data_IF_481041686317
#
_entry.id   IF_481041686317
#
_cell.length_a   1.000
_cell.length_b   1.000
_cell.length_c   1.000
_cell.angle_alpha   90.00
_cell.angle_beta   90.00
_cell.angle_gamma   90.00
#
_symmetry.space_group_name_H-M   'P 1'
#
loop_
_entity.id
_entity.type
_entity.pdbx_description
1 polymer ?
#
# COMPACT_ATOMS: atom_id res chain seq x y z
N UNK A 1 -56.20 32.05 -46.53
CA UNK A 1 -54.91 31.09 -46.00
C UNK A 1 -55.48 29.82 -46.53
N UNK A 2 -54.49 29.25 -47.39
CA UNK A 2 -54.42 27.93 -47.20
C UNK A 2 -52.91 26.81 -46.95
N UNK A 3 -52.84 25.72 -46.51
CA UNK A 3 -51.97 25.17 -46.30
C UNK A 3 -51.04 24.90 -47.44
N UNK A 4 -49.67 24.12 -48.03
CA UNK A 4 -49.13 24.19 -48.66
C UNK A 4 -49.75 22.96 -49.79
N UNK A 5 -50.15 21.82 -49.34
CA UNK A 5 -51.18 20.64 -49.50
C UNK A 5 -51.88 21.54 -50.38
N UNK A 6 -52.80 22.35 -50.22
CA UNK A 6 -54.60 22.75 -50.60
C UNK A 6 -54.24 24.62 -51.58
N UNK A 7 -52.55 24.39 -51.60
CA UNK A 7 -52.72 26.15 -52.47
C UNK A 7 -53.26 26.40 -53.66
N UNK A 8 -53.32 25.39 -54.15
CA UNK A 8 -54.30 25.57 -55.20
C UNK A 8 -56.18 26.05 -55.30
N UNK A 9 -56.51 25.88 -53.78
CA UNK A 9 -57.67 26.22 -53.55
C UNK A 9 -57.52 27.48 -53.17
N UNK A 10 -57.19 28.74 -53.15
CA UNK A 10 -56.97 29.92 -52.13
C UNK A 10 -57.93 30.79 -53.17
N UNK A 11 -57.04 30.80 -54.82
CA UNK A 11 -57.47 31.72 -55.48
C UNK A 11 -57.52 31.18 -56.81
N UNK A 12 -58.35 31.81 -58.20
CA UNK A 12 -57.75 31.66 -59.61
C UNK A 12 -56.95 32.56 -59.62
N UNK A 13 -55.41 33.16 -58.80
CA UNK A 13 -54.72 34.02 -58.96
C UNK A 13 -53.60 33.22 -59.31
N UNK A 14 -52.75 33.67 -60.64
CA UNK A 14 -51.23 33.39 -61.03
C UNK A 14 -50.23 33.46 -59.44
N UNK A 15 -49.39 32.02 -59.40
CA UNK A 15 -48.55 32.14 -57.96
C UNK A 15 -47.49 33.01 -58.04
N UNK A 16 -47.20 33.72 -59.02
CA UNK A 16 -46.31 35.06 -58.73
C UNK A 16 -46.94 35.85 -57.79
N UNK A 17 -47.93 36.12 -58.09
CA UNK A 17 -48.65 37.05 -56.57
C UNK A 17 -48.97 36.56 -55.61
N UNK A 18 -48.90 35.06 -55.43
CA UNK A 18 -49.21 34.68 -54.09
C UNK A 18 -47.91 34.85 -53.06
N UNK A 19 -48.40 35.25 -51.93
CA UNK A 19 -47.04 35.34 -50.80
C UNK A 19 -47.33 34.15 -49.72
N UNK A 20 -45.54 33.47 -49.55
CA UNK A 20 -45.65 32.22 -48.96
C UNK A 20 -45.48 32.84 -47.70
N UNK A 21 -46.31 32.22 -46.50
CA UNK A 21 -46.03 33.04 -45.26
C UNK A 21 -45.17 31.71 -44.65
N UNK A 22 -44.28 31.42 -44.44
CA UNK A 22 -42.95 30.51 -43.46
C UNK A 22 -42.84 31.12 -42.03
N UNK A 23 -42.86 29.96 -41.45
CA UNK A 23 -42.58 29.98 -39.68
C UNK A 23 -41.46 30.05 -39.34
N UNK A 24 -40.10 29.93 -40.25
CA UNK A 24 -38.77 29.34 -40.47
C UNK A 24 -38.37 29.31 -41.47
N UNK A 25 -37.03 30.20 -41.49
CA UNK A 25 -36.35 30.17 -42.70
C UNK A 25 -35.28 29.13 -42.44
N UNK A 26 -34.52 28.71 -43.70
CA UNK A 26 -33.57 27.43 -43.59
C UNK A 26 -32.64 27.27 -42.41
N UNK A 27 -32.09 29.03 -42.33
CA UNK A 27 -31.11 29.45 -41.62
C UNK A 27 -31.71 29.67 -40.17
N UNK A 28 -32.77 29.47 -39.75
CA UNK A 28 -33.15 29.55 -38.40
C UNK A 28 -33.39 28.32 -37.91
N UNK A 29 -33.47 27.14 -39.32
CA UNK A 29 -34.14 25.51 -38.93
C UNK A 29 -32.56 24.94 -38.32
N UNK A 30 -31.25 25.06 -39.05
CA UNK A 30 -29.88 23.90 -39.05
C UNK A 30 -29.51 24.67 -37.47
N UNK A 31 -29.84 25.48 -36.82
CA UNK A 31 -29.31 25.88 -35.68
C UNK A 31 -30.36 24.69 -34.76
N UNK A 32 -31.43 25.00 -34.76
CA UNK A 32 -32.40 24.13 -33.77
C UNK A 32 -32.33 22.72 -34.42
N UNK A 33 -31.58 22.03 -35.29
CA UNK A 33 -31.07 21.14 -35.72
C UNK A 33 -30.11 20.44 -34.87
N UNK A 34 -29.09 21.72 -35.18
CA UNK A 34 -27.93 21.51 -34.69
C UNK A 34 -27.65 21.08 -32.94
N UNK A 35 -28.75 22.40 -32.14
CA UNK A 35 -28.72 22.37 -30.96
C UNK A 35 -29.63 20.81 -29.90
N UNK A 36 -30.60 19.96 -31.12
CA UNK A 36 -30.82 19.03 -30.59
C UNK A 36 -30.04 17.95 -30.91
N UNK A 37 -29.52 18.04 -32.05
CA UNK A 37 -28.36 16.88 -31.97
C UNK A 37 -27.06 16.83 -31.32
N UNK A 38 -26.68 18.00 -30.73
CA UNK A 38 -25.66 18.67 -29.55
C UNK A 38 -26.13 17.91 -28.67
N UNK A 39 -26.97 18.27 -27.91
CA UNK A 39 -27.97 17.51 -27.11
C UNK A 39 -28.04 15.70 -26.88
N UNK A 40 -28.70 15.38 -27.85
CA UNK A 40 -28.80 14.07 -28.26
C UNK A 40 -27.35 13.28 -28.14
N UNK A 41 -26.19 13.73 -28.95
CA UNK A 41 -24.73 13.17 -28.20
C UNK A 41 -24.45 13.01 -27.37
N UNK A 42 -23.97 14.45 -26.73
CA UNK A 42 -23.50 14.42 -25.41
C UNK A 42 -24.52 13.75 -24.62
N UNK A 43 -26.09 13.44 -24.25
CA UNK A 43 -26.59 12.01 -23.53
C UNK A 43 -26.03 10.33 -23.72
N UNK A 44 -25.90 10.63 -25.63
CA UNK A 44 -25.17 9.18 -25.61
C UNK A 44 -23.79 8.63 -25.43
N UNK A 45 -22.83 10.20 -25.01
CA UNK A 45 -21.79 9.38 -24.66
C UNK A 45 -21.64 9.73 -23.11
N UNK A 46 -22.14 10.61 -23.08
CA UNK A 46 -22.56 10.39 -21.21
C UNK A 46 -22.80 8.65 -20.69
N UNK A 47 -23.87 8.42 -21.45
CA UNK A 47 -24.78 6.72 -21.32
C UNK A 47 -23.91 5.99 -21.07
N UNK A 48 -23.03 6.37 -22.47
CA UNK A 48 -22.08 5.23 -22.46
C UNK A 48 -20.67 4.94 -21.52
N UNK A 49 -20.41 6.31 -21.35
CA UNK A 49 -19.14 6.49 -20.42
C UNK A 49 -20.03 6.20 -18.95
N UNK A 50 -20.90 6.28 -18.54
CA UNK A 50 -21.41 6.00 -16.94
C UNK A 50 -21.64 4.30 -17.02
N UNK A 51 -22.04 3.46 -18.42
CA UNK A 51 -22.36 2.03 -18.31
C UNK A 51 -20.68 1.57 -18.50
N UNK A 52 -20.09 2.33 -18.81
CA UNK A 52 -18.39 1.26 -18.90
C UNK A 52 -18.45 1.51 -17.52
N UNK A 53 -18.15 2.32 -16.50
CA UNK A 53 -18.05 2.53 -15.13
C UNK A 53 -18.70 1.78 -14.28
N UNK A 54 -19.79 2.18 -13.80
CA UNK A 54 -20.50 0.88 -13.55
C UNK A 54 -20.59 -0.54 -13.51
N UNK A 55 -20.68 -0.72 -14.55
CA UNK A 55 -19.93 -2.02 -15.03
C UNK A 55 -18.99 -2.97 -14.93
N UNK A 56 -17.94 -1.35 -14.38
CA UNK A 56 -16.44 -2.20 -14.50
C UNK A 56 -15.87 -3.07 -15.70
N UNK A 57 -16.44 -2.81 -16.88
CA UNK A 57 -16.21 -2.78 -18.49
C UNK A 57 -15.25 -2.46 -19.20
N UNK A 58 -14.43 -1.21 -18.27
CA UNK A 58 -13.60 -0.55 -18.80
C UNK A 58 -12.22 -1.08 -18.89
N UNK A 59 -11.06 -1.05 -20.09
CA UNK A 59 -9.61 -1.30 -20.08
C UNK A 59 -9.02 -0.73 -19.48
N UNK A 60 -9.37 0.68 -19.01
CA UNK A 60 -8.97 1.69 -17.95
C UNK A 60 -9.64 2.40 -17.50
N UNK A 61 -9.20 2.23 -16.02
CA UNK A 61 -10.44 2.62 -15.27
C UNK A 61 -9.93 4.40 -15.00
N UNK A 62 -11.17 5.20 -14.91
CA UNK A 62 -11.05 6.90 -14.93
C UNK A 62 -10.66 7.48 -13.61
N UNK A 63 -10.14 8.43 -13.69
CA UNK A 63 -9.85 8.77 -12.62
C UNK A 63 -11.12 9.52 -11.42
N UNK A 64 -10.89 9.52 -10.27
CA UNK A 64 -12.18 9.72 -9.33
C UNK A 64 -12.59 11.38 -9.58
N UNK A 65 -11.99 12.38 -9.88
CA UNK A 65 -12.59 13.30 -10.50
C UNK A 65 -13.34 13.68 -11.40
N UNK A 66 -13.04 12.38 -12.74
CA UNK A 66 -13.80 12.20 -13.82
C UNK A 66 -15.43 11.86 -13.34
N UNK A 67 -15.33 11.32 -12.32
CA UNK A 67 -16.55 10.42 -11.52
C UNK A 67 -17.17 11.86 -11.23
N UNK A 68 -16.88 12.01 -10.54
CA UNK A 68 -17.47 13.87 -10.12
C UNK A 68 -18.11 14.14 -11.28
N UNK A 69 -16.87 14.78 -12.53
CA UNK A 69 -17.33 15.41 -13.43
C UNK A 69 -18.76 14.89 -14.38
N UNK A 70 -18.83 13.90 -14.36
CA UNK A 70 -19.88 13.30 -14.89
C UNK A 70 -20.95 12.99 -14.16
N UNK A 71 -21.40 13.31 -12.78
CA UNK A 71 -22.28 13.26 -11.68
C UNK A 71 -22.75 14.96 -11.75
N UNK A 72 -21.67 16.14 -11.95
CA UNK A 72 -22.05 17.19 -12.07
C UNK A 72 -22.68 17.71 -13.57
N UNK A 73 -22.40 16.96 -14.61
CA UNK A 73 -22.36 17.15 -16.03
C UNK A 73 -24.68 16.37 -16.37
N UNK A 74 -24.41 15.42 -15.58
CA UNK A 74 -25.88 14.83 -15.94
C UNK A 74 -26.71 15.95 -14.95
N UNK A 75 -26.04 16.18 -13.82
CA UNK A 75 -27.06 17.24 -13.17
C UNK A 75 -27.22 18.76 -13.76
N UNK A 76 -26.24 19.38 -14.66
CA UNK A 76 -26.15 20.54 -14.90
C UNK A 76 -27.08 20.57 -16.43
N UNK A 77 -26.76 19.17 -17.31
CA UNK A 77 -27.66 19.21 -19.00
C UNK A 77 -29.11 18.44 -18.25
N UNK A 78 -29.58 18.28 -17.14
CA UNK A 78 -31.12 17.68 -16.68
C UNK A 78 -30.85 16.31 -17.51
N UNK A 79 -29.87 15.48 -17.43
CA UNK A 79 -30.26 14.00 -18.23
C UNK A 79 -30.97 13.34 -17.85
N UNK A 80 -32.14 12.47 -18.45
CA UNK A 80 -33.37 11.78 -18.65
C UNK A 80 -32.50 10.27 -18.03
N UNK A 81 -32.25 9.70 -16.74
CA UNK A 81 -32.32 8.49 -16.05
C UNK A 81 -31.48 8.26 -14.91
N UNK A 82 -32.47 8.62 -13.99
CA UNK A 82 -32.37 8.78 -12.74
C UNK A 82 -31.63 7.71 -12.09
N UNK A 83 -32.48 6.44 -12.00
CA UNK A 83 -31.72 5.02 -11.99
C UNK A 83 -29.87 4.62 -12.40
N UNK A 84 -29.40 4.85 -12.92
CA UNK A 84 -28.10 5.13 -13.60
C UNK A 84 -27.49 6.26 -12.90
N UNK A 85 -27.97 7.30 -12.95
CA UNK A 85 -27.14 8.77 -11.97
C UNK A 85 -27.26 8.11 -10.61
N UNK A 86 -27.81 7.63 -9.59
CA UNK A 86 -28.04 7.15 -8.47
C UNK A 86 -26.98 6.18 -8.51
N UNK A 87 -26.62 5.11 -9.26
CA UNK A 87 -25.93 4.02 -9.17
C UNK A 87 -24.23 4.92 -9.26
N UNK A 88 -24.04 5.69 -10.19
CA UNK A 88 -22.65 6.65 -10.11
C UNK A 88 -22.84 7.33 -9.24
N UNK A 89 -23.51 8.06 -9.07
CA UNK A 89 -23.20 8.89 -7.29
C UNK A 89 -23.25 7.84 -5.87
N UNK A 90 -23.61 6.68 -5.98
CA UNK A 90 -23.36 5.58 -5.08
C UNK A 90 -21.99 5.16 -5.19
N UNK A 91 -21.58 4.78 -6.25
CA UNK A 91 -20.23 4.59 -6.95
C UNK A 91 -19.20 5.49 -6.55
N UNK A 92 -19.43 7.02 -6.64
CA UNK A 92 -18.56 7.65 -6.42
C UNK A 92 -18.09 8.46 -5.34
N UNK A 93 -19.46 7.94 -4.30
CA UNK A 93 -19.41 8.13 -2.87
C UNK A 93 -18.75 7.19 -2.29
N UNK A 94 -18.62 5.89 -2.88
CA UNK A 94 -17.74 4.32 -2.12
C UNK A 94 -16.79 5.40 -2.23
N UNK A 95 -16.09 5.37 -3.60
CA UNK A 95 -14.55 5.54 -3.89
C UNK A 95 -14.32 6.94 -2.93
N UNK A 96 -15.06 7.83 -2.88
CA UNK A 96 -14.51 8.95 -1.83
C UNK A 96 -14.35 8.22 -0.52
N UNK A 97 -14.93 7.63 -0.32
CA UNK A 97 -14.56 7.05 1.50
C UNK A 97 -13.59 6.18 1.22
N UNK A 98 -13.56 5.62 0.42
CA UNK A 98 -11.91 4.80 -0.03
C UNK A 98 -10.82 5.78 0.19
N UNK A 99 -11.10 6.77 -0.68
CA UNK A 99 -9.99 7.26 -0.85
C UNK A 99 -9.95 8.34 0.66
N UNK A 100 -10.59 8.70 1.34
CA UNK A 100 -10.46 9.27 2.31
C UNK A 100 -9.33 8.20 3.42
N UNK A 101 -10.28 6.75 3.77
CA UNK A 101 -9.79 5.72 4.47
C UNK A 101 -7.99 5.73 3.76
N UNK A 102 -8.07 5.58 2.53
CA UNK A 102 -6.57 5.83 1.96
C UNK A 102 -5.20 6.65 2.30
N UNK A 103 -5.97 7.99 2.43
CA UNK A 103 -5.22 8.79 2.83
C UNK A 103 -4.68 8.88 4.25
N UNK A 104 -5.96 8.57 5.27
CA UNK A 104 -6.02 8.29 6.68
C UNK A 104 -4.54 7.43 6.53
N UNK A 105 -4.80 6.32 6.44
CA UNK A 105 -4.12 5.20 6.23
C UNK A 105 -2.62 5.79 5.97
N UNK A 106 -2.11 6.16 5.19
CA UNK A 106 -0.51 7.03 4.74
C UNK A 106 -0.14 8.21 5.69
N UNK A 107 -1.55 8.78 6.21
CA UNK A 107 -0.65 9.70 7.23
C UNK A 107 -0.84 9.13 8.48
N UNK A 108 -0.89 7.91 8.73
CA UNK A 108 -1.39 7.26 10.19
C UNK A 108 0.12 7.34 10.93
N UNK A 109 0.85 7.76 10.32
CA UNK A 109 1.78 7.99 11.73
C UNK A 109 2.68 9.08 11.33
N UNK A 110 2.09 9.78 10.62
CA UNK A 110 3.30 11.42 10.69
C UNK A 110 2.82 12.23 11.99
N UNK A 111 2.17 12.36 12.64
CA UNK A 111 1.47 12.86 13.98
C UNK A 111 1.71 12.18 15.33
N UNK A 112 2.26 11.28 15.60
CA UNK A 112 2.72 10.40 16.76
C UNK A 112 4.36 10.41 17.13
N UNK A 113 4.98 11.20 16.09
CA UNK A 113 6.53 11.39 16.32
C UNK A 113 6.66 12.61 17.27
N UNK A 114 5.70 13.30 17.34
CA UNK A 114 5.72 14.59 18.60
C UNK A 114 5.25 14.40 19.70
N UNK A 115 5.17 13.21 20.47
CA UNK A 115 4.90 12.97 21.77
C UNK A 115 5.67 11.78 22.58
N UNK A 116 6.86 12.53 23.17
CA UNK A 116 7.17 12.59 24.50
C UNK A 116 6.42 12.36 24.94
N UNK A 117 6.34 11.23 25.96
CA UNK A 117 5.42 10.96 26.92
C UNK A 117 4.62 10.38 27.24
N UNK A 118 5.23 9.00 28.07
CA UNK A 118 4.53 8.31 28.59
C UNK A 118 3.19 7.88 28.83
N UNK A 119 2.49 7.31 27.98
CA UNK A 119 0.97 6.27 27.90
C UNK A 119 0.79 4.86 27.28
N UNK A 120 0.41 4.30 27.98
CA UNK A 120 0.21 3.07 27.78
C UNK A 120 -1.19 2.71 27.37
N UNK A 121 -1.23 3.11 26.08
CA UNK A 121 -2.17 3.00 25.04
C UNK A 121 -1.77 2.44 23.24
N UNK A 122 -0.97 2.19 22.88
CA UNK A 122 -0.50 2.54 21.82
C UNK A 122 -0.54 1.03 20.92
N UNK A 123 -1.33 -0.25 21.40
CA UNK A 123 -1.21 -1.18 20.51
C UNK A 123 -2.73 -1.59 20.09
N UNK A 124 -3.50 -1.09 20.01
CA UNK A 124 -4.67 -1.48 19.84
C UNK A 124 -5.27 -1.02 18.30
N UNK A 125 -4.91 -0.34 17.88
CA UNK A 125 -4.70 0.19 16.64
C UNK A 125 -4.05 0.18 15.05
N UNK A 126 -2.83 -0.83 15.35
CA UNK A 126 -1.82 -0.67 14.37
C UNK A 126 -2.31 -1.53 12.72
N UNK A 127 -2.47 -1.07 11.91
CA UNK A 127 -2.54 -1.28 10.87
C UNK A 127 -1.64 -3.35 10.26
N UNK A 128 -2.43 -3.82 10.37
CA UNK A 128 -1.50 -5.36 10.04
C UNK A 128 -1.40 -5.47 8.64
N UNK A 129 -0.97 -6.38 8.40
CA UNK A 129 -0.75 -6.42 6.92
C UNK A 129 -1.28 -7.32 5.94
N UNK A 130 -1.99 -7.84 6.36
CA UNK A 130 -3.43 -8.39 6.25
C UNK A 130 -4.74 -7.70 5.49
N UNK A 131 -4.71 -6.64 6.62
CA UNK A 131 -5.59 -5.32 6.69
C UNK A 131 -5.31 -4.59 5.07
N UNK A 132 -3.89 -4.32 5.40
CA UNK A 132 -3.47 -4.00 3.87
C UNK A 132 -3.28 -4.38 2.52
N UNK A 133 -3.69 -5.75 2.74
CA UNK A 133 -3.74 -6.52 1.67
C UNK A 133 -4.88 -6.40 1.08
N UNK A 134 -5.79 -6.85 2.14
CA UNK A 134 -7.04 -6.52 2.20
C UNK A 134 -8.03 -5.18 1.34
N UNK A 135 -7.17 -4.16 2.00
CA UNK A 135 -7.51 -2.50 1.44
C UNK A 135 -6.72 -2.38 0.23
N UNK A 136 -5.81 -2.94 -0.16
CA UNK A 136 -5.36 -2.80 -1.44
C UNK A 136 -6.00 -3.42 -2.91
N UNK A 137 -6.54 -4.71 -1.63
CA UNK A 137 -7.51 -5.36 -3.22
C UNK A 137 -8.86 -4.85 -3.39
N UNK A 138 -9.22 -4.68 -2.15
CA UNK A 138 -10.19 -3.47 -2.37
C UNK A 138 -10.27 -2.40 -3.12
N UNK A 139 -9.26 -1.61 -3.14
CA UNK A 139 -8.90 0.06 -4.20
C UNK A 139 -8.74 -0.90 -5.42
N UNK A 140 -8.25 -2.31 -5.92
CA UNK A 140 -7.83 -2.48 -7.32
C UNK A 140 -9.47 -3.32 -7.54
N UNK A 141 -10.58 -3.47 -6.63
CA UNK A 141 -12.16 -3.72 -7.22
C UNK A 141 -12.85 -2.22 -7.62
N UNK A 142 -12.26 -1.31 -7.34
CA UNK A 142 -13.02 -0.23 -7.47
C UNK A 142 -13.21 -0.13 -9.13
N UNK A 143 -14.53 0.71 -9.93
CA UNK A 143 -14.60 0.72 -11.22
C UNK A 143 -14.11 2.44 -11.44
N UNK A 144 -13.06 2.72 -10.58
CA UNK A 144 -12.35 4.24 -10.76
C UNK A 144 -11.00 3.93 -10.03
N UNK A 145 -10.43 4.83 -10.79
CA UNK A 145 -8.61 4.92 -10.04
C UNK A 145 -8.42 6.28 -9.11
N UNK A 146 -8.07 5.33 -8.06
CA UNK A 146 -7.40 6.74 -6.77
C UNK A 146 -6.42 7.00 -6.31
N UNK A 147 -5.95 8.03 -6.51
CA UNK A 147 -4.68 8.95 -6.64
C UNK A 147 -3.69 8.33 -5.64
N UNK A 148 -4.03 7.47 -4.20
CA UNK A 148 -3.41 7.18 -3.17
C UNK A 148 -2.96 5.53 -3.29
N UNK A 149 -3.81 4.66 -4.45
CA UNK A 149 -3.41 3.06 -4.47
C UNK A 149 -2.05 2.53 -4.89
N UNK A 150 -1.43 3.77 -6.03
CA UNK A 150 0.00 3.22 -5.88
C UNK A 150 1.01 3.42 -4.82
N UNK A 151 0.73 4.48 -3.74
CA UNK A 151 1.46 4.77 -2.78
C UNK A 151 1.39 3.42 -1.48
N UNK A 152 -0.07 3.13 -1.75
CA UNK A 152 -0.31 1.77 -1.03
C UNK A 152 0.07 0.34 -1.26
N UNK A 153 0.37 0.54 -2.72
CA UNK A 153 0.91 -0.75 -3.50
C UNK A 153 2.32 -0.70 -2.83
N UNK A 154 2.99 0.30 -3.15
CA UNK A 154 4.35 0.42 -3.17
C UNK A 154 4.69 0.06 -1.41
N UNK A 155 3.95 0.57 -0.09
CA UNK A 155 4.08 -0.14 0.71
C UNK A 155 3.82 -1.48 0.89
N UNK A 156 2.78 -2.25 0.30
CA UNK A 156 2.68 -3.33 0.63
C UNK A 156 3.83 -4.11 -0.40
N UNK A 157 4.44 -3.66 -1.01
CA UNK A 157 5.68 -4.21 -1.95
C UNK A 157 6.69 -4.49 -0.59
N UNK A 158 6.83 -3.18 -0.03
CA UNK A 158 8.36 -2.95 0.90
C UNK A 158 7.90 -3.79 2.03
N UNK A 159 6.77 -3.88 2.08
CA UNK A 159 6.26 -4.91 3.54
C UNK A 159 6.20 -6.51 2.87
N UNK A 160 6.61 -6.81 1.96
CA UNK A 160 6.82 -7.96 1.43
C UNK A 160 7.88 -8.64 1.08
N UNK A 161 8.74 -7.39 0.72
CA UNK A 161 9.97 -7.62 0.69
C UNK A 161 10.93 -7.71 2.04
N UNK A 162 10.67 -6.89 3.20
CA UNK A 162 10.68 -6.81 4.53
C UNK A 162 10.49 -8.45 4.44
N UNK A 163 9.30 -9.22 4.87
CA UNK A 163 8.77 -10.49 5.10
C UNK A 163 9.61 -11.26 4.66
N UNK A 164 9.63 -11.09 3.60
CA UNK A 164 10.61 -12.21 2.39
C UNK A 164 12.29 -12.29 2.92
N UNK A 165 12.98 -11.22 3.34
CA UNK A 165 14.31 -11.13 3.72
C UNK A 165 14.47 -11.43 5.10
N UNK A 166 13.31 -11.38 6.39
CA UNK A 166 13.30 -11.34 7.42
C UNK A 166 13.04 -13.09 7.62
N UNK A 167 12.27 -13.97 6.90
CA UNK A 167 12.18 -15.30 6.66
C UNK A 167 14.07 -15.73 6.44
N UNK A 168 14.51 -14.87 5.28
CA UNK A 168 15.70 -15.75 5.41
C UNK A 168 16.76 -15.66 6.19
N UNK A 169 16.77 -14.48 6.92
CA UNK A 169 17.95 -14.07 7.78
C UNK A 169 17.49 -14.69 9.20
N UNK A 170 16.24 -14.99 9.52
CA UNK A 170 15.81 -15.83 10.49
C UNK A 170 16.11 -17.38 10.37
N UNK A 171 16.29 -17.66 9.17
CA UNK A 171 16.28 -19.26 8.87
C UNK A 171 17.87 -19.72 8.31
N UNK A 172 18.73 -18.43 8.65
CA UNK A 172 20.36 -18.33 7.76
C UNK A 172 21.30 -19.12 9.78
N UNK A 173 22.10 -20.00 9.48
CA UNK A 173 22.70 -20.00 10.65
C UNK A 173 23.34 -19.36 11.31
N UNK A 174 24.37 -18.30 10.40
CA UNK A 174 25.28 -17.38 10.79
C UNK A 174 25.12 -16.07 10.18
N UNK A 175 23.70 -15.38 10.31
CA UNK A 175 23.58 -14.09 9.66
C UNK A 175 24.62 -12.85 10.06
N UNK A 176 24.45 -12.06 9.12
CA UNK A 176 25.59 -11.09 9.27
C UNK A 176 25.08 -9.80 10.30
N UNK A 177 25.65 -9.74 11.40
CA UNK A 177 24.79 -8.45 12.23
C UNK A 177 24.31 -7.34 11.73
N UNK A 178 25.49 -7.09 10.90
CA UNK A 178 25.13 -5.80 10.16
C UNK A 178 23.79 -5.51 9.44
N UNK A 179 23.39 -6.97 8.37
CA UNK A 179 22.40 -7.16 7.36
C UNK A 179 21.27 -6.75 8.24
N UNK A 180 21.17 -7.74 9.81
CA UNK A 180 20.22 -7.40 10.47
C UNK A 180 19.90 -6.18 11.03
N UNK A 181 20.52 -5.44 11.38
CA UNK A 181 20.12 -4.23 11.77
C UNK A 181 19.63 -3.00 10.73
N UNK A 182 20.57 -3.25 9.37
CA UNK A 182 19.78 -2.68 8.23
C UNK A 182 19.02 -3.07 7.73
N UNK A 183 17.78 -4.08 8.16
CA UNK A 183 16.53 -4.70 8.13
C UNK A 183 15.62 -4.00 9.30
N UNK A 184 16.50 -4.60 10.60
CA UNK A 184 15.51 -3.78 11.29
C UNK A 184 15.54 -1.84 11.60
N UNK A 185 16.38 -1.34 10.30
CA UNK A 185 16.41 0.16 10.15
C UNK A 185 15.39 0.33 9.26
N UNK A 186 15.21 -0.31 8.18
CA UNK A 186 14.41 -0.24 6.84
C UNK A 186 12.77 -0.08 7.64
N UNK A 187 12.50 -1.60 8.90
CA UNK A 187 11.29 -1.17 9.52
C UNK A 187 10.73 -0.48 10.09
N UNK A 188 11.70 0.76 10.10
CA UNK A 188 11.41 1.95 10.88
C UNK A 188 10.77 3.16 10.20
N UNK A 189 10.44 2.80 8.40
CA UNK A 189 9.85 3.68 7.30
C UNK A 189 8.58 2.88 7.27
N UNK A 190 8.19 1.62 7.74
CA UNK A 190 6.98 0.57 7.71
C UNK A 190 5.97 1.13 8.85
N UNK A 191 4.91 1.72 8.39
CA UNK A 191 3.78 2.17 9.30
C UNK A 191 2.71 1.15 9.44
N UNK A 192 3.07 -0.64 9.52
CA UNK A 192 2.37 -1.38 10.03
C UNK A 192 2.85 -2.25 11.09
N UNK A 193 1.98 -3.02 11.57
CA UNK A 193 2.29 -4.19 12.43
C UNK A 193 3.16 -5.22 11.69
N UNK A 194 4.25 -5.59 12.35
CA UNK A 194 5.55 -6.01 11.59
C UNK A 194 5.85 -7.55 12.79
N UNK A 195 5.18 -8.66 12.90
CA UNK A 195 5.55 -9.67 14.04
C UNK A 195 6.72 -10.27 13.44
N UNK A 196 7.46 -9.83 12.85
CA UNK A 196 8.89 -10.22 12.90
C UNK A 196 10.01 -9.70 13.36
N UNK A 197 9.69 -8.25 14.07
CA UNK A 197 10.62 -7.86 14.44
C UNK A 197 10.87 -8.48 16.08
N UNK A 198 10.12 -9.00 17.00
CA UNK A 198 11.14 -9.14 17.94
C UNK A 198 11.67 -10.63 17.72
N UNK A 199 11.57 -11.36 16.87
CA UNK A 199 12.57 -12.15 16.48
C UNK A 199 13.52 -12.03 15.58
N UNK A 200 13.62 -10.89 14.90
CA UNK A 200 14.81 -10.14 14.54
C UNK A 200 15.28 -9.60 15.17
N UNK A 201 15.02 -9.27 16.06
CA UNK A 201 15.53 -8.13 17.49
C UNK A 201 16.70 -9.30 18.37
N UNK A 202 16.27 -10.65 18.71
CA UNK A 202 16.51 -11.74 18.98
C UNK A 202 17.80 -12.59 18.34
N UNK A 203 17.62 -12.41 17.06
CA UNK A 203 18.34 -12.96 15.91
C UNK A 203 19.40 -11.97 16.02
N UNK A 204 19.49 -10.67 15.87
CA UNK A 204 20.65 -10.15 16.09
C UNK A 204 21.29 -9.65 17.12
N UNK A 205 20.97 -10.04 18.51
CA UNK A 205 21.68 -10.35 19.50
C UNK A 205 22.54 -11.95 20.03
N UNK A 206 22.30 -12.91 19.07
CA UNK A 206 22.37 -14.24 18.73
C UNK A 206 24.15 -13.62 17.82
N UNK A 207 23.58 -13.40 16.59
CA UNK A 207 24.15 -13.00 15.57
C UNK A 207 25.62 -12.19 16.29
N UNK A 208 25.18 -10.95 16.90
CA UNK A 208 26.54 -10.38 17.80
C UNK A 208 27.33 -11.32 18.60
N UNK A 209 26.39 -12.04 19.32
CA UNK A 209 27.24 -12.69 20.23
C UNK A 209 28.03 -13.85 19.55
N UNK A 210 27.61 -14.43 18.71
CA UNK A 210 28.41 -15.52 17.72
C UNK A 210 29.84 -14.88 17.12
N UNK A 211 29.12 -13.44 16.70
CA UNK A 211 30.49 -12.77 16.05
C UNK A 211 31.71 -12.68 17.09
N UNK A 212 31.11 -11.97 18.18
CA UNK A 212 32.36 -12.16 19.63
C UNK A 212 32.93 -13.16 19.76
N UNK A 213 32.38 -14.49 19.70
CA UNK A 213 32.93 -15.83 19.91
C UNK A 213 33.88 -16.08 18.84
N UNK A 214 33.51 -15.78 17.77
CA UNK A 214 34.41 -15.90 16.34
C UNK A 214 35.65 -15.05 16.21
N UNK A 215 35.17 -13.92 16.41
CA UNK A 215 36.49 -12.85 16.89
C UNK A 215 37.58 -13.07 17.72
N UNK A 216 37.18 -13.26 19.24
CA UNK A 216 37.59 -13.73 20.38
C UNK A 216 38.95 -15.08 19.94
N UNK A 217 38.14 -16.09 19.33
CA UNK A 217 38.31 -17.53 18.78
C UNK A 217 39.80 -17.43 17.50
N UNK A 218 39.49 -16.15 16.87
CA UNK A 218 41.04 -15.91 15.67
C UNK A 218 41.80 -15.54 16.33
N UNK A 219 42.16 -15.28 17.35
CA UNK A 219 43.54 -14.52 18.01
C UNK A 219 44.00 -15.04 19.18
N UNK A 220 45.18 -15.92 18.99
CA UNK A 220 45.82 -16.63 19.76
C UNK A 220 45.21 -15.96 21.61
N UNK A 221 46.24 -14.86 21.42
CA UNK A 221 46.66 -13.77 22.70
C UNK A 221 45.23 -13.47 23.20
N UNK A 222 44.40 -13.77 22.82
CA UNK A 222 42.77 -12.95 23.42
C UNK A 222 41.96 -13.88 23.80
N UNK A 223 41.96 -14.98 23.96
CA UNK A 223 41.03 -15.89 24.60
C UNK A 223 41.85 -16.59 25.82
N UNK A 224 41.46 -15.74 26.87
CA UNK A 224 41.92 -16.42 28.37
C UNK A 224 40.57 -17.11 29.02
N UNK A 225 41.14 -17.03 30.38
CA UNK A 225 39.73 -17.72 30.58
C UNK A 225 38.61 -17.04 31.03
N UNK A 226 39.09 -16.03 31.48
CA UNK A 226 38.22 -14.46 31.86
C UNK A 226 37.52 -14.06 30.65
N UNK A 227 37.84 -14.06 29.63
CA UNK A 227 37.13 -14.21 27.78
C UNK A 227 36.29 -14.87 27.78
N UNK A 228 36.57 -16.09 28.35
CA UNK A 228 35.60 -17.70 27.85
C UNK A 228 34.27 -16.95 28.83
N UNK A 229 34.61 -17.09 30.15
CA UNK A 229 34.11 -16.85 31.55
C UNK A 229 33.07 -15.38 30.87
N UNK A 230 33.54 -14.65 30.47
CA UNK A 230 32.93 -13.55 29.71
C UNK A 230 31.63 -13.80 28.78
N UNK A 231 32.42 -14.04 27.88
CA UNK A 231 31.64 -14.57 26.37
C UNK A 231 30.46 -15.83 26.58
N UNK A 232 30.60 -16.80 27.87
CA UNK A 232 29.57 -17.67 28.68
C UNK A 232 28.54 -16.65 29.09
N UNK A 233 28.84 -16.13 30.06
CA UNK A 233 27.86 -14.98 30.89
C UNK A 233 26.81 -14.21 29.94
N UNK A 234 27.37 -13.54 28.61
CA UNK A 234 26.62 -13.07 27.21
C UNK A 234 26.00 -13.96 26.70
N UNK A 235 26.00 -15.11 26.56
CA UNK A 235 25.56 -16.18 26.06
C UNK A 235 24.30 -17.05 26.61
N UNK A 236 24.25 -16.77 27.95
CA UNK A 236 23.22 -17.81 29.15
C UNK A 236 21.83 -16.61 29.12
N UNK A 237 21.94 -15.60 28.48
CA UNK A 237 20.84 -14.53 28.73
C UNK A 237 20.19 -14.39 26.67
N UNK A 238 20.76 -15.40 26.27
CA UNK A 238 20.04 -15.11 24.56
C UNK A 238 18.99 -16.42 24.64
N UNK A 239 17.78 -15.95 23.80
CA UNK A 239 17.07 -16.34 22.56
C UNK A 239 17.37 -17.89 22.59
N UNK A 240 16.64 -19.21 22.64
CA UNK A 240 17.51 -20.51 22.36
C UNK A 240 17.52 -20.97 20.55
N UNK A 241 19.15 -20.94 20.63
CA UNK A 241 19.45 -21.15 19.08
C UNK A 241 20.01 -22.19 18.58
N UNK A 242 19.96 -23.29 17.92
CA UNK A 242 21.20 -24.65 17.44
C UNK A 242 22.75 -23.85 17.15
N UNK A 243 22.88 -22.69 16.56
CA UNK A 243 23.98 -22.04 16.77
C UNK A 243 25.06 -21.48 18.05
N UNK A 244 24.10 -21.25 18.74
CA UNK A 244 24.28 -20.38 19.95
C UNK A 244 24.88 -21.73 20.90
N UNK A 245 24.12 -22.57 20.93
CA UNK A 245 23.92 -24.12 21.52
C UNK A 245 25.48 -24.40 21.38
N UNK A 246 25.71 -24.45 19.69
CA UNK A 246 26.62 -25.23 19.64
C UNK A 246 27.86 -24.76 20.02
N UNK A 247 28.05 -23.24 19.59
CA UNK A 247 29.33 -22.30 19.87
C UNK A 247 29.39 -22.52 21.55
N UNK A 248 28.41 -22.03 22.32
CA UNK A 248 28.39 -22.16 24.18
C UNK A 248 29.19 -23.90 24.60
N UNK A 249 28.58 -24.99 23.85
CA UNK A 249 28.84 -26.10 24.14
C UNK A 249 30.52 -25.84 23.85
N UNK A 250 30.97 -25.30 22.76
CA UNK A 250 32.52 -25.38 22.37
C UNK A 250 33.39 -24.56 23.17
N UNK A 251 32.54 -23.42 23.77
CA UNK A 251 33.53 -22.65 24.46
C UNK A 251 33.78 -23.26 26.06
N UNK A 252 32.33 -23.89 26.39
CA UNK A 252 32.31 -24.27 27.87
C UNK A 252 33.21 -25.70 27.94
N UNK A 253 33.52 -26.45 27.27
CA UNK A 253 35.01 -27.64 26.33
C UNK A 253 36.20 -26.86 26.69
N UNK A 254 36.25 -25.59 26.31
CA UNK A 254 37.57 -24.92 25.68
C UNK A 254 37.72 -24.51 27.06
N UNK A 255 36.77 -23.91 27.74
CA UNK A 255 36.99 -23.86 29.07
C UNK A 255 37.56 -24.71 30.25
N UNK A 256 36.53 -25.79 30.43
CA UNK A 256 36.90 -27.05 31.32
C UNK A 256 38.03 -27.76 30.62
N UNK A 257 38.67 -27.26 29.49
CA UNK A 257 40.47 -28.11 29.57
C UNK A 257 41.72 -27.23 29.55
N UNK A 258 41.03 -25.90 29.67
CA UNK A 258 41.96 -24.78 30.18
C UNK A 258 42.33 -24.70 31.46
N UNK A 259 41.48 -24.47 31.79
CA UNK A 259 41.55 -24.77 33.58
C UNK A 259 42.18 -26.19 34.06
N UNK A 260 41.40 -27.32 33.69
CA UNK A 260 42.61 -28.37 33.95
C UNK A 260 44.34 -28.04 33.83
N UNK A 261 44.54 -27.28 32.77
CA UNK A 261 46.20 -27.51 32.46
C UNK A 261 46.18 -26.48 33.17
N UNK A 262 45.66 -25.26 33.39
CA UNK A 262 46.50 -24.28 34.33
C UNK A 262 46.51 -25.04 36.12
N UNK A 263 45.46 -25.76 36.49
CA UNK A 263 45.38 -26.64 37.57
C UNK A 263 46.89 -27.53 37.69
N UNK A 264 47.23 -28.26 36.73
CA UNK A 264 48.30 -29.23 36.53
C UNK A 264 49.77 -28.13 36.62
N UNK A 265 49.72 -27.15 35.85
CA UNK A 265 51.03 -26.54 35.44
C UNK A 265 51.25 -25.83 36.46
N UNK A 266 50.34 -25.19 37.49
CA UNK A 266 50.45 -24.88 38.89
C UNK A 266 51.06 -25.90 39.69
N UNK A 267 50.35 -27.14 39.98
CA UNK A 267 50.55 -28.57 40.55
C UNK A 267 52.30 -28.89 40.09
N UNK A 268 52.93 -28.23 39.06
CA UNK A 268 54.18 -28.71 38.81
C UNK A 268 54.61 -27.58 39.59
N UNK A 269 54.47 -26.35 39.67
CA UNK A 269 55.07 -25.37 40.38
C UNK A 269 55.34 -25.19 41.92
N UNK A 270 54.24 -25.85 42.54
CA UNK A 270 54.31 -25.72 43.92
C UNK A 270 55.19 -26.80 44.53
N UNK A 271 55.28 -27.87 43.48
CA UNK A 271 56.10 -29.29 43.74
C UNK A 271 57.12 -29.20 43.75
N UNK A 272 57.95 -27.69 43.32
CA UNK A 272 59.31 -27.16 43.27
C UNK A 272 59.97 -26.47 44.66
#
# INVERSE_FOLDING_TARGET
MACLYHAQHLCSCPYRNLTLHFKFTLDELYPLMESVKLRSESYKEWLSAVEDIVENKGAKKKGLEELHSLVEQAETKAFPKLSLLDQLRTVTSEADKVAVMAQQLLNGKRQTRYRSGGGKSQNQNELTVEELRSFVQQLDNLPCNIRQAPLLKDLLTRVDDFQQRSNRLLSDEAPSPQELQELLDVSLGLDVELPQLPLLRERLEQARWLEAVQQASSRPDSLCLDTMRRLIDQGVGLAPHSSVERAMARLQELLTVSEQWEERVLGLMDAR
#
